data_IF_000483076736
#
_entry.id   IF_000483076736
#
_cell.length_a   1.000
_cell.length_b   1.000
_cell.length_c   1.000
_cell.angle_alpha   90.00
_cell.angle_beta   90.00
_cell.angle_gamma   90.00
#
_symmetry.space_group_name_H-M   'P 1'
#
loop_
_entity.id
_entity.type
_entity.pdbx_description
1 polymer ?
#
# COMPACT_ATOMS: atom_id res chain seq x y z
N UNK A 1 -9.95 -3.87 14.03
CA UNK A 1 -9.24 -2.18 14.02
C UNK A 1 -9.47 -1.70 15.28
N UNK A 2 -10.49 -0.69 15.34
CA UNK A 2 -10.86 0.27 16.55
C UNK A 2 -10.10 -0.10 17.66
N UNK A 3 -9.81 -1.30 18.26
CA UNK A 3 -9.56 -2.19 19.99
C UNK A 3 -7.90 -1.39 19.53
N UNK A 4 -7.33 -2.20 18.18
CA UNK A 4 -5.88 -2.45 17.96
C UNK A 4 -5.60 -0.95 17.78
N UNK A 5 -6.39 0.13 17.38
CA UNK A 5 -5.93 1.45 17.74
C UNK A 5 -6.28 2.50 18.42
N UNK A 6 -7.09 1.60 19.21
CA UNK A 6 -6.76 2.42 21.22
C UNK A 6 -5.54 2.07 21.62
N UNK A 7 -5.46 0.73 21.53
CA UNK A 7 -4.26 0.33 22.16
C UNK A 7 -3.02 0.87 21.45
N UNK A 8 -2.30 1.23 20.54
CA UNK A 8 -1.77 1.47 20.06
C UNK A 8 -1.68 3.00 20.14
N UNK A 9 -2.71 3.98 20.39
CA UNK A 9 -2.61 5.30 20.15
C UNK A 9 -2.52 5.86 19.26
N UNK A 10 -3.17 5.81 17.77
CA UNK A 10 -2.62 5.93 16.22
C UNK A 10 -3.17 7.43 16.14
N UNK A 11 -1.83 7.88 15.27
CA UNK A 11 -2.33 9.17 14.76
C UNK A 11 -3.05 9.54 13.83
N UNK A 12 -2.69 8.33 12.84
CA UNK A 12 -3.79 8.80 11.76
C UNK A 12 -4.47 7.34 11.12
N UNK A 13 -5.34 7.64 10.17
CA UNK A 13 -5.74 6.31 9.30
C UNK A 13 -5.13 6.40 7.88
N UNK A 14 -4.74 5.49 7.21
CA UNK A 14 -4.59 5.31 5.74
C UNK A 14 -5.62 4.52 5.08
N UNK A 15 -6.40 5.12 4.34
CA UNK A 15 -7.53 4.00 3.04
C UNK A 15 -7.11 3.68 1.80
N UNK A 16 -6.57 2.72 1.63
CA UNK A 16 -6.09 2.62 0.05
C UNK A 16 -6.95 2.14 -0.84
N UNK A 17 -8.26 3.29 -1.14
CA UNK A 17 -9.52 2.85 -1.56
C UNK A 17 -9.50 3.22 -3.62
N UNK A 18 -10.26 2.75 -4.14
CA UNK A 18 -9.70 3.39 -5.48
C UNK A 18 -10.42 4.69 -6.34
N UNK A 19 -10.63 5.33 -5.13
CA UNK A 19 -11.13 6.64 -5.58
C UNK A 19 -10.61 8.06 -4.16
N UNK A 20 -9.92 8.42 -4.53
CA UNK A 20 -10.01 10.07 -3.94
C UNK A 20 -10.38 11.19 -3.94
N UNK A 21 -10.99 11.66 -3.11
CA UNK A 21 -11.61 13.30 -3.30
C UNK A 21 -10.92 14.27 -2.77
N UNK A 22 -10.69 15.22 -3.62
CA UNK A 22 -9.96 16.64 -3.80
C UNK A 22 -10.49 17.06 -1.95
N UNK A 23 -11.62 17.03 -2.04
CA UNK A 23 -12.21 17.65 -0.60
C UNK A 23 -13.45 16.50 0.16
N UNK A 24 -12.99 15.20 -0.10
CA UNK A 24 -13.89 14.24 0.34
C UNK A 24 -15.51 14.20 0.12
N UNK A 25 -15.92 13.56 0.57
CA UNK A 25 -17.50 13.08 0.61
C UNK A 25 -18.28 14.55 1.49
N UNK A 26 -19.09 14.78 1.11
CA UNK A 26 -19.96 16.17 1.52
C UNK A 26 -20.70 15.46 2.54
N UNK A 27 -21.87 14.56 2.01
CA UNK A 27 -22.86 13.50 2.51
C UNK A 27 -23.17 12.75 1.35
N UNK A 28 -24.38 11.77 1.95
CA UNK A 28 -24.24 10.57 1.15
C UNK A 28 -25.12 10.34 -0.10
N UNK A 29 -25.32 11.61 -0.60
CA UNK A 29 -25.92 12.50 -1.72
C UNK A 29 -25.09 13.07 -2.32
N UNK A 30 -23.96 12.97 -2.02
CA UNK A 30 -22.89 13.95 -2.98
C UNK A 30 -22.96 13.11 -4.27
N UNK A 31 -22.74 14.46 -5.21
CA UNK A 31 -22.56 14.45 -6.80
C UNK A 31 -21.27 13.67 -7.18
N UNK A 32 -20.17 13.71 -6.40
CA UNK A 32 -19.00 13.02 -6.60
C UNK A 32 -18.96 11.25 -6.63
N UNK A 33 -19.74 11.38 -5.01
CA UNK A 33 -19.93 9.63 -5.13
C UNK A 33 -20.45 8.96 -5.99
N UNK A 34 -21.84 9.66 -6.90
CA UNK A 34 -22.62 8.95 -8.18
C UNK A 34 -21.34 8.88 -9.30
N UNK A 35 -20.86 10.37 -9.76
CA UNK A 35 -19.83 10.25 -10.92
C UNK A 35 -19.03 9.37 -10.78
N UNK A 36 -18.58 9.08 -9.69
CA UNK A 36 -17.56 8.32 -9.47
C UNK A 36 -17.31 6.89 -8.87
N UNK A 37 -18.48 6.67 -8.49
CA UNK A 37 -18.53 5.28 -7.91
C UNK A 37 -19.82 4.26 -9.02
N UNK A 38 -20.80 4.84 -9.39
CA UNK A 38 -21.81 4.49 -10.11
C UNK A 38 -21.54 4.93 -11.65
N UNK A 39 -21.07 5.39 -12.31
CA UNK A 39 -20.82 5.84 -13.38
C UNK A 39 -19.74 5.02 -13.77
N UNK A 40 -18.62 4.91 -13.15
CA UNK A 40 -16.88 4.99 -13.87
C UNK A 40 -16.75 3.90 -12.88
N UNK A 41 -17.29 2.29 -12.95
CA UNK A 41 -16.58 1.08 -12.59
C UNK A 41 -15.76 0.32 -13.47
N UNK A 42 -15.60 0.42 -14.59
CA UNK A 42 -14.23 0.31 -15.25
C UNK A 42 -12.99 0.20 -15.16
N UNK A 43 -12.34 -0.81 -15.01
CA UNK A 43 -10.99 -1.01 -14.71
C UNK A 43 -10.13 -0.23 -15.64
N UNK A 44 -9.84 0.81 -15.74
CA UNK A 44 -9.10 1.48 -16.88
C UNK A 44 -8.12 2.25 -16.22
N UNK A 45 -6.76 1.72 -15.51
CA UNK A 45 -5.39 2.36 -15.54
C UNK A 45 -4.90 2.39 -17.49
N UNK A 46 -5.62 2.46 -18.00
CA UNK A 46 -5.72 2.84 -19.38
C UNK A 46 -4.83 4.32 -19.35
N UNK A 47 -4.98 4.90 -18.45
CA UNK A 47 -4.47 6.47 -18.45
C UNK A 47 -3.87 6.67 -17.17
N UNK A 48 -2.55 5.96 -17.16
CA UNK A 48 -1.84 6.40 -16.00
C UNK A 48 -1.01 7.78 -16.79
N UNK A 49 -1.77 9.20 -15.98
CA UNK A 49 -0.97 10.19 -16.63
C UNK A 49 -0.21 10.06 -16.60
N UNK A 50 0.84 10.67 -17.31
CA UNK A 50 2.42 10.58 -17.23
C UNK A 50 2.42 11.83 -16.43
N UNK A 51 1.55 12.72 -16.30
CA UNK A 51 1.82 13.93 -15.34
C UNK A 51 1.66 13.36 -13.78
N UNK A 52 1.10 12.27 -13.23
CA UNK A 52 1.20 11.53 -12.32
C UNK A 52 2.60 10.94 -11.84
N UNK A 53 3.11 10.56 -13.02
CA UNK A 53 4.38 9.92 -12.26
C UNK A 53 5.73 10.89 -12.21
N UNK A 54 5.27 12.40 -13.03
CA UNK A 54 6.42 13.14 -13.04
C UNK A 54 5.91 13.98 -11.85
N UNK A 55 4.86 14.14 -11.17
CA UNK A 55 4.58 14.75 -10.18
C UNK A 55 4.72 14.32 -8.95
N UNK A 56 4.86 13.05 -8.77
CA UNK A 56 5.31 12.29 -7.64
C UNK A 56 6.68 11.69 -7.77
N UNK A 57 7.29 11.89 -8.92
CA UNK A 57 8.66 11.83 -9.14
C UNK A 57 9.57 13.14 -8.74
N UNK A 58 8.58 14.64 -8.98
CA UNK A 58 9.20 15.64 -8.66
C UNK A 58 9.05 15.92 -7.37
N UNK A 59 7.93 15.44 -6.62
CA UNK A 59 7.95 15.93 -5.25
C UNK A 59 8.62 14.48 -4.20
N UNK A 60 9.55 13.46 -4.77
CA UNK A 60 10.00 12.57 -4.31
C UNK A 60 11.17 12.90 -4.31
N UNK A 61 11.54 13.60 -5.44
CA UNK A 61 13.03 14.25 -5.62
C UNK A 61 13.17 15.72 -4.72
N UNK A 62 12.46 16.60 -4.33
CA UNK A 62 12.35 17.56 -3.44
C UNK A 62 12.15 17.37 -1.89
N UNK A 63 11.57 16.00 -1.34
CA UNK A 63 11.64 15.45 -0.41
C UNK A 63 12.80 15.15 0.53
N UNK A 64 12.90 15.84 1.30
CA UNK A 64 14.22 15.60 2.33
C UNK A 64 13.93 14.30 3.72
N UNK A 65 12.43 13.89 3.33
CA UNK A 65 12.15 12.78 4.23
C UNK A 65 12.93 11.78 4.58
N UNK A 66 13.25 11.04 4.92
CA UNK A 66 13.98 9.95 5.36
C UNK A 66 13.34 8.62 5.30
N UNK A 67 12.00 8.89 5.44
CA UNK A 67 11.31 7.46 5.28
C UNK A 67 10.45 8.15 3.87
N UNK A 68 10.77 7.35 2.77
CA UNK A 68 9.76 7.63 2.10
C UNK A 68 8.73 6.76 1.16
N UNK A 69 7.30 6.66 1.51
CA UNK A 69 6.36 5.69 1.35
C UNK A 69 5.05 5.83 0.99
N UNK A 70 5.22 5.55 -0.50
CA UNK A 70 3.99 5.57 -1.92
C UNK A 70 2.67 4.95 -1.24
N UNK A 71 1.64 5.30 -1.18
CA UNK A 71 0.21 4.99 -1.35
C UNK A 71 -0.37 4.60 -2.23
N UNK A 72 -0.97 3.60 -2.81
CA UNK A 72 -1.89 3.60 -4.08
C UNK A 72 -2.68 2.55 -3.83
N UNK A 73 -3.66 2.74 -4.85
CA UNK A 73 -4.95 1.44 -4.96
C UNK A 73 -4.70 0.02 -5.21
N UNK A 74 -4.01 0.32 -6.45
CA UNK A 74 -3.81 -1.00 -7.13
C UNK A 74 -2.39 -1.36 -6.67
N UNK A 75 -2.17 -3.11 -6.87
CA UNK A 75 -0.98 -3.74 -6.78
C UNK A 75 -0.14 -3.52 -8.09
N UNK A 76 1.85 -2.99 -7.24
CA UNK A 76 2.74 -3.39 -8.17
C UNK A 76 3.06 -5.06 -8.38
N UNK A 77 3.42 -5.28 -6.93
CA UNK A 77 3.51 -6.77 -6.72
C UNK A 77 2.27 -7.22 -5.89
N UNK A 78 1.87 -8.51 -6.83
CA UNK A 78 0.83 -9.36 -5.64
C UNK A 78 0.84 -10.76 -6.05
N UNK A 79 0.35 -11.88 -4.96
CA UNK A 79 0.42 -13.05 -5.50
C UNK A 79 -0.88 -13.54 -5.34
N UNK A 80 -1.87 -12.76 -5.18
CA UNK A 80 -3.48 -12.70 -5.04
C UNK A 80 -4.24 -12.77 -6.42
N UNK A 81 -5.38 -12.93 -6.26
CA UNK A 81 -6.59 -12.46 -7.26
C UNK A 81 -5.79 -11.86 -8.36
N UNK A 82 -5.56 -10.48 -8.40
CA UNK A 82 -5.39 -9.52 -10.41
C UNK A 82 -3.92 -9.73 -10.16
N UNK A 83 -3.17 -10.13 -9.00
CA UNK A 83 -1.53 -10.28 -9.06
C UNK A 83 -1.30 -8.89 -9.58
N UNK A 84 0.19 -8.83 -10.74
CA UNK A 84 1.06 -7.50 -10.82
C UNK A 84 0.27 -7.00 -12.13
N UNK A 85 -0.14 -5.36 -11.67
CA UNK A 85 -0.49 -4.53 -12.75
C UNK A 85 0.76 -3.88 -13.79
N UNK A 86 0.40 -4.48 -14.90
CA UNK A 86 1.66 -4.21 -15.93
C UNK A 86 1.88 -2.94 -16.35
N UNK A 87 0.81 -2.10 -16.13
CA UNK A 87 0.89 -0.34 -16.66
C UNK A 87 1.70 0.04 -15.24
N UNK A 88 1.35 -0.36 -13.87
CA UNK A 88 2.37 0.62 -12.82
C UNK A 88 3.56 -0.14 -13.11
N UNK A 89 3.79 -1.08 -13.10
CA UNK A 89 5.17 -1.84 -13.14
C UNK A 89 6.10 -0.82 -14.37
N UNK A 90 5.38 -0.94 -14.99
CA UNK A 90 5.99 -0.17 -16.01
C UNK A 90 6.01 1.01 -16.56
N UNK A 91 5.40 2.05 -15.60
CA UNK A 91 5.45 3.44 -15.47
C UNK A 91 6.14 3.92 -14.00
N UNK A 92 5.43 3.76 -12.81
CA UNK A 92 5.37 3.55 -11.88
C UNK A 92 6.57 3.58 -10.78
N UNK A 93 6.72 1.92 -10.87
CA UNK A 93 7.75 1.42 -10.45
C UNK A 93 9.13 1.57 -10.59
N UNK A 94 9.62 2.13 -12.21
CA UNK A 94 10.86 3.01 -12.23
C UNK A 94 10.68 3.90 -11.24
N UNK A 95 10.09 5.04 -11.32
CA UNK A 95 9.81 6.44 -10.49
C UNK A 95 10.32 6.10 -9.51
N UNK A 96 9.37 5.22 -9.06
CA UNK A 96 9.22 5.02 -7.51
C UNK A 96 10.78 4.02 -6.51
N UNK A 97 12.01 3.49 -7.51
CA UNK A 97 12.90 2.46 -7.29
C UNK A 97 14.29 4.05 -7.33
N UNK A 98 14.30 4.63 -8.71
CA UNK A 98 14.45 5.44 -9.24
C UNK A 98 14.74 6.87 -7.94
N UNK A 99 13.85 6.96 -7.21
CA UNK A 99 13.85 7.95 -5.90
C UNK A 99 13.63 7.47 -4.27
N UNK A 100 14.10 6.08 -4.16
CA UNK A 100 14.42 5.34 -3.10
C UNK A 100 13.22 5.19 -2.28
N UNK A 101 12.88 4.65 -2.79
CA UNK A 101 10.88 4.85 -2.19
C UNK A 101 11.43 3.35 -1.16
N UNK A 102 10.76 3.24 0.09
CA UNK A 102 11.11 2.50 1.07
C UNK A 102 10.07 1.29 1.05
N UNK A 103 8.72 1.93 1.43
CA UNK A 103 7.55 1.10 1.19
C UNK A 103 6.52 1.83 0.00
N UNK A 104 6.11 0.76 -0.81
CA UNK A 104 4.78 0.96 -1.41
C UNK A 104 3.60 -0.10 -0.74
N UNK A 105 2.20 0.67 -0.35
CA UNK A 105 1.36 0.25 0.34
C UNK A 105 0.17 0.42 -0.36
N UNK A 106 -0.28 -1.17 -0.62
CA UNK A 106 -1.85 -1.19 -1.62
C UNK A 106 -3.24 -2.12 -0.70
N UNK A 107 -4.00 -1.50 -1.71
CA UNK A 107 -5.05 -2.50 -1.40
C UNK A 107 -5.69 -3.35 -2.67
N UNK A 108 -7.15 -3.54 -3.11
CA UNK A 108 -6.90 -3.81 -4.20
C UNK A 108 -7.51 -5.62 -4.14
N UNK A 109 -6.43 -6.05 -3.92
CA UNK A 109 -6.20 -7.53 -3.75
C UNK A 109 -7.07 -7.71 -2.16
N UNK A 110 -7.86 -8.73 -1.98
CA UNK A 110 -8.58 -8.85 -0.88
C UNK A 110 -7.77 -9.53 -0.50
N UNK A 111 -6.70 -9.23 0.43
CA UNK A 111 -6.05 -10.43 1.53
C UNK A 111 -5.06 -9.10 2.02
N UNK A 112 -3.79 -10.13 2.56
CA UNK A 112 -2.74 -9.29 3.48
C UNK A 112 -1.42 -9.55 3.15
N UNK A 113 -0.91 -9.27 2.17
CA UNK A 113 0.89 -9.63 1.84
C UNK A 113 1.67 -8.63 2.11
N UNK A 114 2.91 -9.39 1.88
CA UNK A 114 4.35 -8.47 2.37
C UNK A 114 5.15 -9.47 1.49
N UNK A 115 5.76 -8.65 -0.13
CA UNK A 115 6.19 -9.10 -0.62
C UNK A 115 8.07 -8.21 -0.78
N UNK A 116 9.32 -8.67 -0.28
CA UNK A 116 10.19 -7.60 -0.66
C UNK A 116 10.44 -7.96 -2.33
N UNK A 117 11.10 -6.75 -2.88
CA UNK A 117 12.02 -6.58 -3.95
C UNK A 117 13.50 -7.63 -3.70
N UNK A 118 14.13 -8.32 -4.17
CA UNK A 118 15.31 -9.14 -4.44
C UNK A 118 16.18 -8.07 -4.29
N UNK A 119 16.03 -6.84 -5.18
CA UNK A 119 17.02 -6.13 -5.92
C UNK A 119 17.46 -5.03 -5.28
N UNK A 120 16.64 -4.14 -4.43
CA UNK A 120 16.33 -2.97 -3.58
C UNK A 120 16.04 -3.09 -2.48
N UNK A 121 15.75 -1.84 -1.33
CA UNK A 121 14.95 -2.18 0.07
C UNK A 121 13.85 -1.82 0.19
N UNK A 122 13.26 -1.79 -1.22
CA UNK A 122 11.85 -1.69 -1.30
C UNK A 122 11.00 -2.91 -0.96
N UNK A 123 10.10 -2.33 -0.32
CA UNK A 123 8.98 -3.67 -0.01
C UNK A 123 7.63 -3.35 -0.49
N UNK A 124 6.59 -4.04 -0.71
CA UNK A 124 5.27 -3.98 -1.39
C UNK A 124 4.52 -4.95 -0.17
N UNK A 125 3.61 -4.12 0.59
CA UNK A 125 2.73 -4.23 1.46
C UNK A 125 1.23 -3.86 0.71
N UNK A 126 0.70 -5.23 0.63
CA UNK A 126 -0.99 -5.43 0.43
C UNK A 126 -1.88 -4.91 1.64
N UNK A 127 -2.77 -4.05 2.21
CA UNK A 127 -3.44 -4.72 3.10
C UNK A 127 -5.26 -4.36 2.60
N UNK A 128 -5.52 -5.06 1.33
CA UNK A 128 -6.96 -4.87 1.14
C UNK A 128 -8.03 -5.90 1.23
N UNK A 129 -7.28 -6.98 2.53
CA UNK A 129 -8.77 -7.56 3.23
C UNK A 129 -9.47 -7.39 4.51
N UNK A 130 -9.75 -5.53 4.64
CA UNK A 130 -10.58 -4.97 5.22
C UNK A 130 -12.06 -5.15 5.60
N UNK A 131 -12.78 -5.76 4.38
CA UNK A 131 -14.04 -6.20 4.46
C UNK A 131 -14.02 -7.52 3.42
N UNK A 132 -13.82 -8.09 2.46
CA UNK A 132 -13.75 -8.97 1.85
C UNK A 132 -12.63 -9.48 1.89
N UNK A 133 -12.31 -10.63 1.89
CA UNK A 133 -11.43 -11.44 1.25
C UNK A 133 -11.33 -12.68 0.19
N UNK A 134 -10.43 -13.23 0.01
CA UNK A 134 -10.08 -14.25 -1.47
C UNK A 134 -9.51 -15.41 -0.62
N UNK A 135 -10.47 -15.88 0.08
CA UNK A 135 -10.17 -17.48 0.55
C UNK A 135 -9.38 -18.41 -0.58
N UNK A 136 -8.34 -19.11 -0.77
CA UNK A 136 -7.64 -19.65 -1.13
C UNK A 136 -7.17 -19.22 -2.48
N UNK A 137 -7.57 -18.25 -2.76
CA UNK A 137 -7.03 -17.74 -4.66
C UNK A 137 -5.91 -16.89 -4.03
N UNK A 138 -4.53 -17.82 -4.63
CA UNK A 138 -3.45 -17.57 -4.32
C UNK A 138 -3.03 -18.01 -5.60
N UNK A 139 -1.75 -17.48 -5.86
CA UNK A 139 -1.00 -17.52 -7.31
C UNK A 139 0.10 -18.39 -6.89
N UNK A 140 1.21 -19.08 -7.41
CA UNK A 140 2.46 -19.30 -6.77
C UNK A 140 2.99 -18.06 -7.48
N UNK A 141 4.27 -18.14 -5.95
CA UNK A 141 5.54 -16.67 -6.35
C UNK A 141 6.75 -17.83 -5.42
N UNK A 142 7.90 -16.85 -5.63
CA UNK A 142 9.12 -16.71 -5.17
C UNK A 142 8.74 -17.36 -3.81
N UNK A 143 9.14 -18.21 -3.32
CA UNK A 143 9.32 -18.22 -1.75
C UNK A 143 10.72 -17.41 -0.99
N UNK A 144 11.25 -16.93 -1.99
CA UNK A 144 12.24 -16.12 -1.30
C UNK A 144 12.00 -14.79 -0.99
N UNK A 145 11.02 -14.38 -2.12
CA UNK A 145 10.81 -12.91 -1.75
C UNK A 145 9.37 -12.81 -1.28
N UNK A 146 8.06 -13.43 -1.12
CA UNK A 146 6.77 -13.41 -0.26
C UNK A 146 7.26 -14.19 0.82
N UNK A 147 7.36 -12.74 1.99
CA UNK A 147 7.75 -13.23 3.40
C UNK A 147 6.42 -13.53 4.19
N UNK A 148 5.40 -13.06 3.29
CA UNK A 148 4.08 -13.08 4.21
C UNK A 148 2.43 -13.15 3.16
N UNK A 149 1.60 -13.90 3.28
CA UNK A 149 0.54 -13.93 2.67
C UNK A 149 -0.71 -14.28 3.16
N UNK A 150 -2.21 -13.75 3.70
CA UNK A 150 -3.09 -14.04 4.45
C UNK A 150 -4.05 -13.68 3.56
N UNK A 151 -5.25 -14.97 3.71
CA UNK A 151 -6.36 -14.99 2.73
C UNK A 151 -7.52 -14.95 3.67
N UNK A 152 -7.94 -14.25 4.29
CA UNK A 152 -8.69 -14.01 5.20
C UNK A 152 -8.55 -12.05 5.94
N UNK A 153 -9.52 -11.73 6.01
CA UNK A 153 -9.89 -10.13 6.68
C UNK A 153 -8.77 -9.66 7.77
N UNK A 154 -8.86 -8.41 7.87
CA UNK A 154 -7.43 -7.68 8.65
C UNK A 154 -7.13 -6.84 8.18
N UNK A 155 -6.28 -6.07 8.49
CA UNK A 155 -5.65 -4.72 8.46
C UNK A 155 -3.86 -4.94 9.08
N UNK A 156 -3.22 -3.46 8.54
CA UNK A 156 -1.92 -3.08 8.94
C UNK A 156 -1.99 -2.22 9.55
N UNK A 157 -1.06 -2.13 10.92
CA UNK A 157 -0.54 -0.83 11.61
C UNK A 157 0.89 -0.79 11.30
N UNK A 158 1.43 0.30 11.33
CA UNK A 158 2.87 1.19 11.26
C UNK A 158 2.67 2.00 12.15
N UNK A 159 3.92 1.31 13.04
CA UNK A 159 4.47 2.73 14.20
C UNK A 159 5.93 2.84 13.10
N UNK A 160 6.34 4.29 13.19
CA UNK A 160 7.18 4.89 12.38
C UNK A 160 7.87 5.66 13.29
N UNK A 161 8.95 5.54 13.40
CA UNK A 161 9.90 6.69 14.12
C UNK A 161 11.04 7.25 13.15
N UNK A 162 11.98 8.28 13.35
CA UNK A 162 12.89 8.99 12.73
C UNK A 162 14.20 7.84 11.82
N UNK A 163 14.08 6.88 13.02
CA UNK A 163 15.12 5.62 13.16
C UNK A 163 14.26 4.13 12.61
N UNK A 164 13.39 3.89 12.52
CA UNK A 164 12.72 2.65 12.82
C UNK A 164 11.18 2.70 11.87
N UNK A 165 11.25 1.64 11.24
CA UNK A 165 9.41 1.55 11.07
C UNK A 165 9.61 0.12 11.46
N UNK A 166 8.29 0.33 12.27
CA UNK A 166 8.02 -1.48 12.68
C UNK A 166 6.35 -1.99 11.92
N UNK A 167 6.02 -2.75 11.53
CA UNK A 167 4.62 -3.15 10.90
C UNK A 167 4.28 -4.65 10.80
N UNK A 168 2.96 -4.48 11.46
CA UNK A 168 2.19 -5.61 11.88
C UNK A 168 0.87 -5.99 11.02
N UNK A 169 0.89 -7.08 10.96
CA UNK A 169 -0.54 -7.15 10.13
C UNK A 169 -1.14 -8.02 11.30
N UNK A 170 -2.68 -7.66 11.63
CA UNK A 170 -3.71 -8.02 12.31
C UNK A 170 -4.67 -9.23 11.51
N UNK A 171 -5.18 -10.09 12.38
CA UNK A 171 -6.45 -10.49 11.92
C UNK A 171 -7.96 -9.66 12.12
N UNK A 172 -9.23 -10.05 11.99
CA UNK A 172 -9.95 -9.76 12.51
C UNK A 172 -10.63 -9.61 14.14
N UNK A 173 -9.64 -10.58 14.66
CA UNK A 173 -9.82 -10.66 16.39
C UNK A 173 -8.22 -9.88 17.20
N UNK A 174 -7.56 -9.12 16.17
CA UNK A 174 -6.67 -7.97 16.76
C UNK A 174 -5.33 -9.08 16.98
N UNK A 175 -5.49 -10.61 16.57
CA UNK A 175 -4.06 -11.18 16.52
C UNK A 175 -3.46 -11.08 15.84
N UNK A 176 -1.98 -10.77 16.12
CA UNK A 176 -0.50 -10.50 15.00
C UNK A 176 -0.45 -11.92 14.20
N UNK A 177 -0.36 -11.41 12.84
CA UNK A 177 -0.52 -12.55 11.83
C UNK A 177 1.38 -12.72 11.78
N UNK A 178 1.96 -11.13 11.06
CA UNK A 178 2.98 -10.91 10.82
C UNK A 178 3.79 -10.11 10.99
N UNK A 179 4.87 -9.83 11.60
CA UNK A 179 5.55 -8.81 11.81
C UNK A 179 6.72 -8.61 11.22
N UNK A 180 7.11 -6.96 10.53
CA UNK A 180 8.13 -6.87 9.88
C UNK A 180 9.24 -5.27 10.68
N UNK A 181 10.32 -5.17 10.20
CA UNK A 181 10.71 -4.33 11.10
C UNK A 181 12.19 -3.94 10.34
N UNK A 182 12.51 -2.58 10.23
CA UNK A 182 13.79 -1.88 9.49
C UNK A 182 13.90 -0.53 9.94
N UNK A 183 15.36 -0.72 9.95
CA UNK A 183 16.13 0.69 10.31
C UNK A 183 16.71 1.40 9.83
N UNK A 184 17.16 2.52 9.75
CA UNK A 184 17.69 3.65 8.97
C UNK A 184 18.85 4.57 10.01
N UNK A 185 20.45 4.22 10.06
CA UNK A 185 20.84 5.12 10.62
C UNK A 185 20.66 6.23 10.84
N UNK A 186 20.72 7.42 11.96
CA UNK A 186 20.28 7.95 12.06
C UNK A 186 21.22 9.42 11.71
N UNK A 187 23.00 8.42 11.22
CA UNK A 187 24.36 9.14 10.38
C UNK A 187 24.56 9.19 9.38
N UNK A 188 24.12 9.66 8.31
CA UNK A 188 24.98 10.05 7.09
C UNK A 188 26.29 10.06 7.25
N UNK A 189 27.61 9.35 7.04
CA UNK A 189 28.65 9.72 7.14
C UNK A 189 29.09 11.31 6.48
N UNK A 190 29.74 11.83 7.27
CA UNK A 190 30.07 13.43 6.41
C UNK A 190 30.89 12.96 5.38
#
# INVERSE_FOLDING_TARGET
MGLIGKELDIDFVISTGDKFYDDGLRDVDDAAFEESFTKYTGCHLLNLDRRVCKDLGSALQESNAKWKIVVGHHTLKSAGHHGNTKELIKQLLPVIQENNVDLYINGHDHCLEHITSPNSPLQFLTSGGGSKAWRGDISWWNPNTKKFYYDGQGFMAMQITMAQVDIIFYDIFGSALHKWSTSKSLYSGI
#
